data_IF_613853862093
#
_entry.id   IF_613853862093
#
_cell.length_a   1.000
_cell.length_b   1.000
_cell.length_c   1.000
_cell.angle_alpha   90.00
_cell.angle_beta   90.00
_cell.angle_gamma   90.00
#
_symmetry.space_group_name_H-M   'P 1'
#
loop_
_entity.id
_entity.type
_entity.pdbx_description
1 polymer ?
#
# COMPACT_ATOMS: atom_id res chain seq x y z
N UNK A 1 -92.40 22.68 -39.70
CA UNK A 1 -91.75 23.01 -38.98
C UNK A 1 -90.70 21.52 -39.04
N UNK A 2 -89.42 21.92 -40.71
CA UNK A 2 -89.00 20.75 -41.07
C UNK A 2 -87.84 20.55 -40.20
N UNK A 3 -88.19 19.91 -39.06
CA UNK A 3 -87.12 18.92 -37.58
C UNK A 3 -86.35 17.63 -38.81
N UNK A 4 -86.47 16.65 -39.63
CA UNK A 4 -85.82 15.50 -40.09
C UNK A 4 -84.67 15.50 -40.73
N UNK A 5 -83.87 16.82 -40.66
CA UNK A 5 -82.33 16.87 -40.64
C UNK A 5 -81.62 16.72 -40.11
N UNK A 6 -82.44 17.39 -38.17
CA UNK A 6 -81.16 17.05 -37.05
C UNK A 6 -80.88 15.71 -36.52
N UNK A 7 -82.06 14.76 -36.82
CA UNK A 7 -82.52 13.65 -36.41
C UNK A 7 -81.23 12.68 -37.18
N UNK A 8 -81.03 12.57 -38.36
CA UNK A 8 -80.09 11.93 -39.28
C UNK A 8 -78.87 12.73 -39.08
N UNK A 9 -78.48 13.79 -38.76
CA UNK A 9 -77.35 14.15 -37.98
C UNK A 9 -77.10 13.67 -36.61
N UNK A 10 -77.76 13.80 -35.76
CA UNK A 10 -77.69 13.30 -34.16
C UNK A 10 -78.09 11.87 -34.38
N UNK A 11 -78.23 11.42 -35.23
CA UNK A 11 -77.92 9.61 -35.43
C UNK A 11 -76.29 9.36 -36.03
N UNK A 12 -75.88 10.11 -36.71
CA UNK A 12 -74.47 10.13 -37.50
C UNK A 12 -73.54 10.38 -35.90
N UNK A 13 -73.80 11.30 -35.46
CA UNK A 13 -73.26 11.51 -34.53
C UNK A 13 -73.45 10.69 -33.23
N UNK A 14 -74.11 10.40 -32.62
CA UNK A 14 -74.06 9.06 -31.56
C UNK A 14 -73.73 7.94 -32.70
N UNK A 15 -73.44 7.26 -33.79
CA UNK A 15 -73.15 6.23 -34.01
C UNK A 15 -71.32 6.72 -34.17
N UNK A 16 -70.79 8.19 -34.46
CA UNK A 16 -69.29 8.35 -34.32
C UNK A 16 -68.73 8.12 -32.84
N UNK A 17 -69.86 8.51 -31.84
CA UNK A 17 -69.79 8.80 -30.57
C UNK A 17 -69.45 6.67 -30.25
N UNK A 18 -70.47 6.43 -30.34
CA UNK A 18 -70.39 4.84 -30.09
C UNK A 18 -68.85 4.15 -30.60
N UNK A 19 -68.11 4.41 -31.87
CA UNK A 19 -67.33 4.39 -32.30
C UNK A 19 -66.02 4.58 -31.70
N UNK A 20 -66.17 5.83 -31.19
CA UNK A 20 -65.20 6.71 -30.79
C UNK A 20 -64.94 5.91 -29.36
N UNK A 21 -65.57 5.63 -28.52
CA UNK A 21 -66.30 4.78 -27.09
C UNK A 21 -65.15 3.10 -27.06
N UNK A 22 -65.84 2.32 -28.74
CA UNK A 22 -65.73 0.86 -28.89
C UNK A 22 -63.94 1.08 -28.75
N UNK A 23 -63.56 2.19 -29.91
CA UNK A 23 -62.18 2.04 -30.11
C UNK A 23 -61.31 2.50 -29.08
N UNK A 24 -61.58 3.32 -28.10
CA UNK A 24 -60.86 3.86 -26.83
C UNK A 24 -60.82 2.32 -25.47
N UNK A 25 -62.06 1.66 -25.57
CA UNK A 25 -62.25 0.80 -24.76
C UNK A 25 -61.31 -0.42 -25.34
N UNK A 26 -61.40 -0.51 -26.73
CA UNK A 26 -60.38 -1.86 -27.38
C UNK A 26 -58.77 -1.30 -26.73
N UNK A 27 -58.39 -0.08 -27.10
CA UNK A 27 -57.12 0.57 -26.50
C UNK A 27 -56.71 0.29 -25.31
N UNK A 28 -57.58 0.67 -24.52
CA UNK A 28 -57.27 0.21 -22.89
C UNK A 28 -57.18 -0.91 -22.44
N UNK A 29 -57.65 -1.83 -23.08
CA UNK A 29 -57.50 -3.20 -22.69
C UNK A 29 -56.73 -4.22 -23.55
N UNK A 30 -56.66 -3.60 -24.69
CA UNK A 30 -55.23 -4.45 -25.28
C UNK A 30 -54.13 -3.24 -24.77
N UNK A 31 -53.92 -2.39 -24.11
CA UNK A 31 -52.16 -2.16 -23.52
C UNK A 31 -51.60 -3.06 -23.29
N UNK A 32 -50.54 -3.14 -23.52
CA UNK A 32 -49.30 -4.09 -23.71
C UNK A 32 -48.78 -4.04 -22.27
N UNK A 33 -48.99 -5.01 -21.24
CA UNK A 33 -47.88 -5.04 -20.05
C UNK A 33 -46.49 -4.91 -19.96
N UNK A 34 -45.55 -3.58 -19.31
CA UNK A 34 -44.55 -3.46 -19.51
C UNK A 34 -43.93 -5.16 -19.14
N UNK A 35 -42.71 -5.27 -20.28
CA UNK A 35 -42.00 -6.46 -20.07
C UNK A 35 -40.85 -6.52 -19.58
N UNK A 36 -41.15 -7.04 -17.72
CA UNK A 36 -39.74 -6.54 -17.30
C UNK A 36 -38.43 -7.61 -17.18
N UNK A 37 -37.35 -7.25 -18.00
CA UNK A 37 -36.27 -8.08 -17.92
C UNK A 37 -35.42 -8.30 -16.23
N UNK A 38 -35.49 -9.28 -15.57
CA UNK A 38 -35.21 -9.86 -14.36
C UNK A 38 -34.08 -10.79 -14.67
N UNK A 39 -33.19 -10.81 -13.82
CA UNK A 39 -32.03 -11.94 -13.83
C UNK A 39 -32.42 -12.61 -12.29
N UNK A 40 -31.86 -13.44 -12.21
CA UNK A 40 -31.56 -14.13 -11.02
C UNK A 40 -30.60 -14.76 -10.64
N UNK A 41 -30.40 -13.40 -9.02
CA UNK A 41 -29.32 -13.46 -8.61
C UNK A 41 -29.06 -14.43 -7.69
N UNK A 42 -27.26 -15.38 -7.92
CA UNK A 42 -26.88 -16.06 -7.10
C UNK A 42 -25.88 -15.93 -6.01
N UNK A 43 -26.50 -16.50 -4.65
CA UNK A 43 -25.00 -16.33 -3.80
C UNK A 43 -24.01 -16.83 -4.23
N UNK A 44 -23.21 -15.31 -4.01
CA UNK A 44 -21.81 -16.39 -4.50
C UNK A 44 -20.49 -15.62 -3.57
N UNK A 45 -19.22 -16.07 -3.14
CA UNK A 45 -18.63 -15.75 -2.09
C UNK A 45 -17.85 -14.98 -3.28
N UNK A 46 -17.81 -13.27 -2.59
CA UNK A 46 -16.57 -12.86 -3.06
C UNK A 46 -15.18 -12.91 -2.24
N UNK A 47 -14.24 -13.44 -2.28
CA UNK A 47 -13.25 -13.22 -1.79
C UNK A 47 -12.25 -11.86 -2.25
N UNK A 48 -12.10 -11.04 -1.17
CA UNK A 48 -11.05 -9.97 -1.21
C UNK A 48 -10.23 -10.35 -0.66
N UNK A 49 -9.10 -10.70 -1.58
CA UNK A 49 -7.71 -10.45 -1.11
C UNK A 49 -7.18 -9.33 -1.18
N UNK A 50 -6.52 -8.74 0.19
CA UNK A 50 -5.83 -7.44 -0.52
C UNK A 50 -4.12 -7.92 0.01
N UNK A 51 -4.01 -7.54 -1.29
CA UNK A 51 -1.99 -7.72 -1.11
C UNK A 51 -1.64 -6.46 -0.27
N UNK A 52 -1.20 -6.54 0.45
CA UNK A 52 -0.73 -5.53 1.90
C UNK A 52 0.93 -6.40 1.75
N UNK A 53 1.53 -5.43 0.43
CA UNK A 53 2.59 -5.87 0.10
C UNK A 53 4.19 -5.15 1.12
N UNK A 54 4.11 -5.54 2.22
CA UNK A 54 5.11 -4.71 3.37
C UNK A 54 6.88 -5.00 2.97
N UNK A 55 7.16 -3.84 2.78
CA UNK A 55 8.80 -4.13 2.57
C UNK A 55 9.40 -4.93 3.94
N UNK A 56 10.16 -5.63 3.64
CA UNK A 56 10.51 -6.56 4.58
C UNK A 56 12.12 -6.03 4.92
N UNK A 57 12.01 -5.15 5.94
CA UNK A 57 13.39 -4.49 6.04
C UNK A 57 14.67 -5.56 7.42
N UNK A 58 15.65 -5.39 7.82
CA UNK A 58 16.24 -5.74 8.84
C UNK A 58 16.26 -5.51 10.31
N UNK A 59 15.19 -6.09 11.16
CA UNK A 59 14.98 -5.71 12.37
C UNK A 59 16.21 -4.78 13.26
N UNK A 60 17.58 -4.95 12.91
CA UNK A 60 18.49 -4.36 13.52
C UNK A 60 19.84 -4.49 12.26
N UNK A 61 20.36 -3.05 12.00
CA UNK A 61 21.65 -3.01 10.98
C UNK A 61 22.69 -2.74 12.33
N UNK A 62 23.84 -2.88 11.85
CA UNK A 62 24.86 -2.17 12.77
C UNK A 62 26.07 -1.94 12.01
N UNK A 63 26.72 -0.94 12.00
CA UNK A 63 27.78 -0.52 10.70
C UNK A 63 28.90 -0.96 11.91
N UNK A 64 29.48 -1.67 11.60
CA UNK A 64 30.92 -2.45 12.59
C UNK A 64 32.06 -1.45 12.21
N UNK A 65 32.40 -0.69 12.88
CA UNK A 65 34.29 0.09 12.28
C UNK A 65 35.28 0.10 13.59
N UNK A 66 36.24 -0.12 13.17
CA UNK A 66 37.68 0.08 14.00
C UNK A 66 37.82 1.16 14.58
N UNK A 67 37.64 1.34 16.11
CA UNK A 67 37.90 2.94 17.17
C UNK A 67 38.98 2.97 16.85
N UNK A 68 39.89 2.24 16.05
CA UNK A 68 41.64 3.26 15.75
C UNK A 68 42.19 2.78 14.94
N UNK A 69 42.66 3.44 14.03
CA UNK A 69 43.10 3.54 12.94
C UNK A 69 44.68 2.74 12.56
N UNK A 70 44.57 2.01 11.90
CA UNK A 70 45.51 0.91 11.78
C UNK A 70 45.16 0.34 10.39
N UNK A 71 46.20 -0.94 9.77
CA UNK A 71 46.28 -1.79 8.58
C UNK A 71 45.96 -2.97 9.18
N UNK A 72 44.90 -3.66 8.67
CA UNK A 72 43.81 -4.69 9.19
C UNK A 72 44.94 -6.06 9.00
N UNK A 73 45.55 -6.92 9.91
CA UNK A 73 46.29 -7.73 9.84
C UNK A 73 45.76 -9.07 9.56
N UNK A 74 44.40 -9.54 10.33
CA UNK A 74 43.88 -10.41 10.22
C UNK A 74 42.63 -10.84 9.79
N UNK A 75 41.75 -11.10 9.24
CA UNK A 75 40.43 -11.08 9.35
C UNK A 75 40.08 -12.69 9.89
N UNK A 76 39.15 -12.71 10.51
CA UNK A 76 38.72 -14.05 11.26
C UNK A 76 37.51 -14.42 10.83
N UNK A 77 36.79 -13.39 9.90
CA UNK A 77 35.27 -13.75 9.70
C UNK A 77 35.29 -13.58 8.10
N UNK A 78 34.29 -14.69 7.45
CA UNK A 78 34.05 -15.21 5.95
C UNK A 78 32.77 -13.85 5.77
N UNK A 79 32.66 -13.47 5.03
CA UNK A 79 31.20 -13.02 4.05
C UNK A 79 30.53 -13.92 4.18
N UNK A 80 28.61 -14.01 5.00
CA UNK A 80 27.87 -15.02 5.26
C UNK A 80 27.67 -15.39 6.34
N UNK A 81 29.20 -15.22 7.38
CA UNK A 81 29.26 -15.96 8.94
C UNK A 81 28.29 -15.37 9.63
N UNK A 82 27.61 -15.81 10.58
CA UNK A 82 26.60 -15.82 11.78
C UNK A 82 27.80 -15.39 13.34
N UNK A 83 28.41 -14.02 13.33
CA UNK A 83 28.79 -13.44 14.40
C UNK A 83 27.84 -13.65 15.25
N UNK A 84 28.62 -13.86 16.64
CA UNK A 84 27.67 -13.55 18.12
C UNK A 84 28.45 -11.97 18.63
N UNK A 85 27.93 -11.49 19.44
CA UNK A 85 28.11 -10.37 20.45
C UNK A 85 29.89 -10.83 21.31
N UNK A 86 30.55 -10.02 21.28
CA UNK A 86 31.60 -10.00 21.04
C UNK A 86 33.14 -10.96 20.59
N UNK A 87 32.20 -11.81 19.85
CA UNK A 87 33.33 -12.24 18.57
C UNK A 87 34.41 -11.40 18.08
N UNK A 88 35.64 -12.13 18.53
CA UNK A 88 36.84 -11.37 17.55
C UNK A 88 37.02 -11.42 16.06
N UNK A 89 36.64 -10.06 15.68
CA UNK A 89 36.40 -9.73 14.12
C UNK A 89 37.60 -10.32 13.42
N UNK A 90 38.65 -9.73 13.78
CA UNK A 90 39.91 -9.04 13.04
C UNK A 90 40.86 -8.41 14.24
N UNK A 91 42.61 -8.38 13.66
CA UNK A 91 43.35 -7.76 14.53
C UNK A 91 43.97 -6.64 13.72
N UNK A 92 44.00 -5.23 14.23
CA UNK A 92 44.46 -4.19 13.63
C UNK A 92 45.84 -4.17 14.06
N UNK A 93 46.67 -3.84 13.31
CA UNK A 93 48.20 -3.19 13.93
C UNK A 93 47.98 -1.94 14.85
N UNK A 94 48.32 -2.08 16.15
CA UNK A 94 49.01 -1.21 16.70
C UNK A 94 50.04 0.37 16.57
N UNK A 95 50.75 -0.29 15.74
CA UNK A 95 51.80 0.52 15.44
C UNK A 95 51.68 1.86 15.63
N UNK A 96 50.35 2.58 15.41
CA UNK A 96 49.66 3.92 15.06
C UNK A 96 49.23 4.60 16.62
N UNK A 97 48.71 3.52 17.12
CA UNK A 97 47.53 3.80 18.34
C UNK A 97 48.59 3.56 19.34
N UNK A 98 50.20 2.84 19.70
CA UNK A 98 50.86 3.59 20.35
C UNK A 98 51.81 4.52 20.80
N UNK A 99 52.08 5.06 19.48
CA UNK A 99 52.81 6.45 19.44
C UNK A 99 52.52 7.38 20.59
N UNK A 100 51.43 7.86 21.05
CA UNK A 100 51.32 8.41 21.88
C UNK A 100 51.60 8.30 23.01
N UNK A 101 51.51 7.35 23.91
CA UNK A 101 52.02 6.91 24.80
C UNK A 101 53.44 6.42 25.40
N UNK A 102 54.28 6.68 24.70
CA UNK A 102 55.74 6.00 24.16
C UNK A 102 56.18 7.55 24.62
N UNK A 103 55.58 8.79 24.26
CA UNK A 103 55.87 10.18 24.32
C UNK A 103 55.57 11.03 26.17
N UNK A 104 55.00 10.33 26.52
CA UNK A 104 54.40 10.84 27.96
C UNK A 104 55.37 9.93 28.82
N UNK A 105 56.05 8.67 28.77
CA UNK A 105 57.07 7.81 29.36
C UNK A 105 58.09 8.77 29.58
N UNK A 106 58.72 9.19 28.05
CA UNK A 106 60.05 10.05 28.14
C UNK A 106 60.06 11.26 28.54
N UNK A 107 59.35 11.95 29.06
CA UNK A 107 58.84 13.26 29.46
C UNK A 107 59.10 13.01 30.67
N UNK A 108 58.37 12.15 32.00
CA UNK A 108 58.38 11.68 33.34
C UNK A 108 59.56 11.93 33.92
N UNK A 109 60.75 10.45 32.84
CA UNK A 109 61.62 9.96 33.11
C UNK A 109 63.05 11.18 33.24
N UNK A 110 62.71 12.24 32.47
CA UNK A 110 63.41 13.76 31.97
C UNK A 110 63.43 14.13 33.07
N UNK A 111 61.85 14.68 34.03
CA UNK A 111 61.44 15.47 34.84
C UNK A 111 62.44 15.29 36.11
N UNK A 112 62.34 13.70 36.22
CA UNK A 112 63.10 12.89 37.68
C UNK A 112 64.26 13.20 37.51
N UNK A 113 65.08 12.95 36.50
CA UNK A 113 66.81 13.10 36.19
C UNK A 113 67.20 14.42 36.53
N UNK A 114 66.19 15.54 36.01
CA UNK A 114 66.34 17.21 36.48
C UNK A 114 66.26 17.52 37.97
N UNK A 115 65.53 16.47 39.00
CA UNK A 115 64.94 17.28 40.34
C UNK A 115 65.96 16.35 40.93
N UNK A 116 66.88 15.16 40.38
CA UNK A 116 67.89 14.53 41.67
C UNK A 116 69.24 14.94 41.04
N UNK A 117 69.53 16.66 40.55
CA UNK A 117 70.90 16.50 40.33
C UNK A 117 71.16 17.85 40.75
N UNK A 118 70.11 18.65 41.79
CA UNK A 118 70.71 19.81 42.01
C UNK A 118 70.32 19.64 43.76
#
# INVERSE_FOLDING_TARGET
MNIKGKFKKRYVFAIAILVIVVIALWRTLNAPLPNYQTLIVRKGSLEQSVLATGKLDALRKVDVGAQVSGQLKTLSVNIGDKVTKDQLLGVIDPEQAEKPNKRSGSHADGVKRAASAG
#
